data_IF_579772537889
#
_entry.id   IF_579772537889
#
_cell.length_a   1.000
_cell.length_b   1.000
_cell.length_c   1.000
_cell.angle_alpha   90.00
_cell.angle_beta   90.00
_cell.angle_gamma   90.00
#
_symmetry.space_group_name_H-M   'P 1'
#
loop_
_entity.id
_entity.type
_entity.pdbx_description
1 polymer ?
#
# COMPACT_ATOMS: atom_id res chain seq x y z
N UNK A 1 10.61 -0.93 -10.26
CA UNK A 1 11.26 -1.52 -9.15
C UNK A 1 10.69 -2.01 -7.87
N UNK A 2 11.64 -2.78 -7.31
CA UNK A 2 10.58 -3.10 -5.71
C UNK A 2 11.80 -2.84 -4.86
N UNK A 3 10.75 -1.92 -4.01
CA UNK A 3 11.47 -1.67 -2.86
C UNK A 3 11.20 -2.34 -0.99
N UNK A 4 11.82 -3.16 -0.79
CA UNK A 4 11.23 -3.06 0.96
C UNK A 4 12.12 -2.93 2.11
N UNK A 5 11.46 -2.36 2.65
CA UNK A 5 11.37 -1.86 4.26
C UNK A 5 11.36 -2.58 5.51
N UNK A 6 12.35 -2.75 6.37
CA UNK A 6 11.49 -3.52 7.53
C UNK A 6 12.20 -2.40 8.70
N UNK A 7 11.36 -2.03 9.52
CA UNK A 7 11.04 -0.92 11.07
C UNK A 7 10.86 -1.27 12.31
N UNK A 8 10.90 -0.77 12.93
CA UNK A 8 10.31 -0.72 14.91
C UNK A 8 9.30 0.38 14.53
N UNK A 9 8.80 1.26 13.44
CA UNK A 9 7.82 1.96 13.95
C UNK A 9 7.19 2.20 12.78
N UNK A 10 6.15 2.38 12.58
CA UNK A 10 5.60 2.88 11.34
C UNK A 10 6.35 3.61 10.48
N UNK A 11 5.92 3.96 9.34
CA UNK A 11 6.59 4.66 8.55
C UNK A 11 5.22 5.62 8.63
N UNK A 12 5.18 6.87 9.12
CA UNK A 12 4.20 7.83 9.44
C UNK A 12 3.94 8.27 7.79
N UNK A 13 2.66 7.81 8.10
CA UNK A 13 2.05 7.86 7.01
C UNK A 13 1.62 9.50 6.53
N UNK A 14 2.20 9.74 5.27
CA UNK A 14 2.54 11.12 5.47
C UNK A 14 1.11 12.10 5.27
N UNK A 15 1.12 13.14 5.66
CA UNK A 15 0.04 13.72 6.00
C UNK A 15 -0.44 14.39 4.53
N UNK A 16 0.15 14.05 3.81
CA UNK A 16 -0.17 14.99 2.41
C UNK A 16 -0.22 14.18 1.57
N UNK A 17 -1.26 13.46 1.54
CA UNK A 17 -2.03 13.17 0.17
C UNK A 17 -3.30 12.58 0.42
N UNK A 18 -4.18 14.12 -0.61
CA UNK A 18 -5.34 14.12 -0.43
C UNK A 18 -6.29 12.90 -0.96
N UNK A 19 -7.08 11.86 0.05
CA UNK A 19 -7.74 10.99 0.11
C UNK A 19 -7.98 9.83 0.90
N UNK A 20 -8.82 9.94 1.98
CA UNK A 20 -9.81 8.75 2.52
C UNK A 20 -10.25 7.84 1.81
N UNK A 21 -9.76 7.50 0.53
CA UNK A 21 -10.27 7.42 -0.87
C UNK A 21 -10.11 5.88 -0.62
N UNK A 22 -11.04 4.69 -0.34
CA UNK A 22 -11.15 3.48 -0.57
C UNK A 22 -12.14 3.19 -1.48
N UNK A 23 -12.64 3.95 -2.31
CA UNK A 23 -12.82 4.16 -3.82
C UNK A 23 -12.08 4.77 -5.09
N UNK A 24 -12.29 4.15 -5.62
CA UNK A 24 -10.92 4.43 -6.50
C UNK A 24 -11.36 5.92 -7.10
N UNK A 25 -10.58 6.97 -7.63
CA UNK A 25 -10.55 8.19 -7.37
C UNK A 25 -10.85 7.95 -9.43
N UNK A 26 -11.52 8.78 -9.75
CA UNK A 26 -11.96 9.03 -11.01
C UNK A 26 -10.85 9.91 -11.94
N UNK A 27 -10.38 9.91 -12.80
CA UNK A 27 -9.71 10.52 -13.74
C UNK A 27 -10.40 11.99 -13.67
N UNK A 28 -9.62 13.15 -13.79
CA UNK A 28 -10.70 14.43 -13.90
C UNK A 28 -9.40 15.25 -14.92
N UNK A 29 -9.69 17.04 -15.08
CA UNK A 29 -9.08 17.36 -16.21
C UNK A 29 -7.68 17.45 -15.72
N UNK A 30 -7.24 17.47 -14.90
CA UNK A 30 -5.75 17.96 -14.14
C UNK A 30 -5.41 16.18 -13.35
N UNK A 31 -6.07 15.17 -13.13
CA UNK A 31 -5.85 14.14 -12.90
C UNK A 31 -5.24 12.77 -13.65
N UNK A 32 -4.47 12.48 -14.41
CA UNK A 32 -4.71 11.16 -15.27
C UNK A 32 -4.37 9.89 -14.42
N UNK A 33 -4.09 9.88 -13.25
CA UNK A 33 -4.06 9.10 -12.16
C UNK A 33 -5.13 8.34 -11.69
N UNK A 34 -5.56 6.78 -12.26
CA UNK A 34 -6.51 5.76 -11.57
C UNK A 34 -6.02 5.77 -10.29
N UNK A 35 -5.95 6.48 -9.16
CA UNK A 35 -5.51 5.88 -7.54
C UNK A 35 -7.17 5.32 -6.64
N UNK A 36 -6.27 4.59 -5.91
CA UNK A 36 -7.07 3.78 -4.62
C UNK A 36 -6.35 3.96 -3.06
N UNK A 37 -6.31 4.29 -2.17
CA UNK A 37 -6.41 4.87 -1.05
C UNK A 37 -6.69 3.59 0.14
N UNK A 38 -5.56 3.60 0.80
CA UNK A 38 -6.22 3.07 2.32
C UNK A 38 -5.38 3.26 3.61
N UNK A 39 -5.86 3.89 4.52
CA UNK A 39 -5.10 4.15 5.94
C UNK A 39 -5.92 3.57 7.17
N UNK A 40 -5.61 2.82 8.04
CA UNK A 40 -6.55 3.07 9.03
C UNK A 40 -5.55 1.31 10.38
N UNK A 41 -6.59 0.85 11.14
CA UNK A 41 -6.02 0.33 12.33
C UNK A 41 -5.53 -1.00 12.01
N UNK A 42 -5.78 -1.07 10.29
CA UNK A 42 -5.43 -2.38 10.12
C UNK A 42 -6.54 -3.80 9.49
N UNK A 43 -6.18 -4.02 8.35
CA UNK A 43 -7.11 -5.40 7.45
C UNK A 43 -6.21 -6.09 7.32
N UNK A 44 -6.79 -7.40 7.55
CA UNK A 44 -5.76 -8.77 6.74
C UNK A 44 -5.71 -8.60 5.59
N UNK A 45 -4.78 -9.39 4.80
CA UNK A 45 -3.95 -8.94 3.34
C UNK A 45 -5.31 -9.73 2.45
N UNK A 46 -6.06 -10.98 2.98
CA UNK A 46 -6.69 -11.53 1.87
C UNK A 46 -7.81 -10.83 2.36
N UNK A 47 -8.46 -9.95 3.73
CA UNK A 47 -9.90 -9.06 3.34
C UNK A 47 -9.64 -7.72 2.86
N UNK A 48 -7.78 -7.73 2.68
CA UNK A 48 -7.75 -6.09 2.23
C UNK A 48 -8.37 -5.60 0.73
N UNK A 49 -9.17 -4.48 0.50
CA UNK A 49 -9.93 -4.20 -0.45
C UNK A 49 -8.84 -3.85 -1.67
N UNK A 50 -7.40 -3.59 -1.87
CA UNK A 50 -6.46 -3.42 -2.62
C UNK A 50 -5.66 -4.78 -2.79
N UNK A 51 -5.97 -5.49 -2.48
CA UNK A 51 -5.51 -7.17 -2.67
C UNK A 51 -5.17 -8.00 -4.05
N UNK A 52 -5.99 -7.65 -4.82
CA UNK A 52 -6.11 -7.83 -5.89
C UNK A 52 -5.22 -6.47 -7.02
N UNK A 53 -4.99 -5.63 -6.11
CA UNK A 53 -4.37 -4.45 -6.75
C UNK A 53 -2.98 -4.14 -6.70
N UNK A 54 -2.59 -5.13 -5.74
CA UNK A 54 -1.03 -4.44 -4.99
C UNK A 54 -0.87 -6.28 -4.36
N UNK A 55 0.35 -6.39 -4.58
CA UNK A 55 0.82 -8.03 -4.78
C UNK A 55 1.32 -7.90 -3.63
N UNK A 56 0.75 -7.97 -2.31
CA UNK A 56 0.72 -7.69 -0.86
C UNK A 56 1.32 -9.63 -0.26
N UNK A 57 2.25 -9.48 0.40
CA UNK A 57 3.47 -10.29 1.04
C UNK A 57 3.02 -10.03 2.28
N UNK A 58 3.14 -11.03 3.63
CA UNK A 58 3.38 -11.56 4.84
C UNK A 58 5.37 -10.59 5.54
N UNK A 59 4.97 -10.63 6.82
CA UNK A 59 6.30 -9.97 7.32
C UNK A 59 7.72 -9.96 6.70
N UNK A 60 8.20 -9.28 6.20
CA UNK A 60 9.53 -9.39 5.67
C UNK A 60 10.80 -9.21 6.63
N UNK A 61 10.63 -9.81 8.12
CA UNK A 61 11.00 -9.96 8.71
C UNK A 61 11.49 -11.41 9.53
N UNK A 62 9.90 -12.01 10.02
CA UNK A 62 9.78 -13.58 9.98
C UNK A 62 9.18 -14.17 8.82
N UNK A 63 8.74 -13.70 7.87
CA UNK A 63 7.93 -14.70 6.90
C UNK A 63 6.46 -14.68 7.72
N UNK A 64 6.10 -14.33 8.52
CA UNK A 64 4.67 -14.52 8.78
C UNK A 64 3.78 -13.87 8.18
N UNK A 65 2.19 -14.54 7.79
CA UNK A 65 1.51 -14.03 7.20
C UNK A 65 0.08 -13.59 8.10
N UNK A 66 0.97 -13.54 9.58
CA UNK A 66 -0.17 -13.03 10.48
C UNK A 66 0.07 -11.39 10.63
N UNK A 67 -0.32 -10.48 9.56
CA UNK A 67 0.19 -9.59 9.60
C UNK A 67 -1.00 -8.36 8.96
N UNK A 68 -1.41 -7.18 9.07
CA UNK A 68 -2.05 -6.35 9.00
C UNK A 68 -1.83 -4.80 8.18
N UNK A 69 -2.78 -4.92 6.99
CA UNK A 69 -1.87 -3.87 6.66
C UNK A 69 -2.60 -2.34 6.91
N UNK A 70 -2.03 -1.29 7.19
CA UNK A 70 -2.57 -0.48 8.13
C UNK A 70 -1.99 0.81 6.82
N UNK A 71 -1.31 0.38 5.99
CA UNK A 71 -1.27 1.61 4.44
C UNK A 71 -1.12 0.78 3.63
N UNK A 72 -1.98 1.60 2.66
CA UNK A 72 -1.61 0.67 0.96
C UNK A 72 -2.12 1.90 0.16
N UNK A 73 -1.58 1.74 -1.23
CA UNK A 73 -1.67 2.58 -2.37
C UNK A 73 -1.59 1.93 -3.23
N UNK A 74 -2.22 2.72 -4.29
CA UNK A 74 -2.19 1.83 -5.80
C UNK A 74 -2.50 3.03 -6.75
N UNK A 75 -1.76 3.20 -7.88
CA UNK A 75 -2.19 3.94 -9.05
C UNK A 75 -1.71 3.48 -10.17
N UNK A 76 -2.05 4.10 -11.23
CA UNK A 76 -2.04 3.49 -12.54
C UNK A 76 -2.38 5.42 -13.61
N UNK A 77 -0.92 5.46 -14.75
CA UNK A 77 -1.59 6.72 -15.00
C UNK A 77 -2.44 6.24 -16.14
N UNK A 78 -3.28 6.94 -16.12
CA UNK A 78 -4.24 6.54 -17.56
C UNK A 78 -2.96 7.01 -19.18
N UNK A 79 -2.09 8.02 -18.64
CA UNK A 79 -1.73 8.40 -20.30
C UNK A 79 -0.56 7.89 -20.97
N UNK A 80 0.45 6.60 -19.53
CA UNK A 80 1.43 5.95 -19.99
C UNK A 80 0.90 4.46 -19.51
N UNK A 81 -0.02 4.15 -18.78
CA UNK A 81 -0.33 2.77 -18.19
C UNK A 81 0.49 2.23 -17.15
N UNK A 82 1.88 3.56 -16.20
CA UNK A 82 2.58 3.04 -15.46
C UNK A 82 1.76 2.95 -13.68
N UNK A 83 2.20 1.37 -13.54
CA UNK A 83 1.49 1.37 -12.08
C UNK A 83 2.61 1.90 -11.26
N UNK A 84 1.77 2.55 -10.26
CA UNK A 84 2.57 2.53 -8.77
C UNK A 84 1.67 1.31 -7.78
N UNK A 85 2.58 1.11 -6.86
CA UNK A 85 1.55 0.62 -5.75
C UNK A 85 2.62 0.87 -4.61
N UNK A 86 2.27 0.81 -3.10
CA UNK A 86 3.32 0.93 -2.12
C UNK A 86 2.09 0.62 -0.90
N UNK A 87 2.49 -0.22 0.45
CA UNK A 87 1.99 -0.71 1.20
C UNK A 87 2.56 -0.86 2.79
N UNK A 88 2.04 -0.73 3.93
CA UNK A 88 3.08 -1.48 4.97
C UNK A 88 2.15 -1.81 5.63
N UNK A 89 2.73 -3.16 6.48
CA UNK A 89 1.86 -3.80 7.00
C UNK A 89 2.45 -3.83 8.64
N UNK A 90 1.75 -4.65 9.80
CA UNK A 90 2.26 -4.38 10.81
C UNK A 90 2.12 -5.93 11.12
N UNK A 91 3.55 -6.84 11.50
CA UNK A 91 3.74 -8.33 12.06
C UNK A 91 2.70 -8.61 13.36
N UNK A 92 2.04 -9.41 13.67
CA UNK A 92 1.28 -9.67 15.13
C UNK A 92 2.43 -10.91 15.77
N UNK A 93 3.02 -10.85 15.25
CA UNK A 93 4.25 -12.19 15.57
C UNK A 93 5.82 -11.38 15.89
N UNK A 94 6.09 -10.84 15.25
CA UNK A 94 7.13 -10.52 15.78
C UNK A 94 7.54 -8.89 15.55
N UNK A 95 5.89 -8.38 15.62
CA UNK A 95 5.97 -6.66 16.35
C UNK A 95 6.41 -5.29 15.20
N UNK A 96 7.26 -6.02 14.22
CA UNK A 96 8.06 -4.82 13.07
C UNK A 96 7.39 -4.75 12.45
N UNK A 97 7.66 -3.72 11.49
CA UNK A 97 6.80 -3.38 10.17
C UNK A 97 7.78 -3.48 8.85
N UNK A 98 6.71 -3.80 8.07
CA UNK A 98 7.04 -4.29 6.65
C UNK A 98 6.34 -3.07 5.38
N UNK A 99 7.50 -2.26 4.79
CA UNK A 99 7.11 -1.44 3.89
C UNK A 99 7.76 -1.91 2.38
N UNK A 100 6.81 -1.61 1.31
CA UNK A 100 7.14 -2.01 0.33
C UNK A 100 6.30 -1.37 -0.78
N UNK A 101 7.24 -1.23 -1.85
CA UNK A 101 6.72 0.18 -2.86
C UNK A 101 7.30 -0.42 -4.21
N UNK A 102 6.58 -0.15 -4.90
CA UNK A 102 6.75 -0.36 -6.74
C UNK A 102 6.32 0.62 -7.27
N UNK A 103 7.29 0.71 -8.48
CA UNK A 103 7.10 1.97 -9.42
C UNK A 103 7.60 1.07 -10.68
N UNK A 104 6.64 1.09 -11.63
CA UNK A 104 7.16 1.23 -13.00
C UNK A 104 7.19 2.05 -13.46
N UNK A 105 8.31 2.67 -14.47
CA UNK A 105 9.23 3.54 -14.83
C UNK A 105 9.42 3.25 -16.24
#
# INVERSE_FOLDING_TARGET
MLYEQITDEPRLASKSWMTDCTEPLIPGENNDMLASVFTGTGVLIHAHPLNKRIAMRGCGNCESMNVLVIYAQWSVSTASGDAYWDYEILCNDCQKYTSRSFSEN
#
